data_IF_406917238617
#
_entry.id   IF_406917238617
#
_cell.length_a   1.000
_cell.length_b   1.000
_cell.length_c   1.000
_cell.angle_alpha   90.00
_cell.angle_beta   90.00
_cell.angle_gamma   90.00
#
_symmetry.space_group_name_H-M   'P 1'
#
loop_
_entity.id
_entity.type
_entity.pdbx_description
1 polymer ?
#
# COMPACT_ATOMS: atom_id res chain seq x y z
N UNK A 1 -20.66 -17.90 12.86
CA UNK A 1 -20.90 -17.76 11.50
C UNK A 1 -19.59 -17.80 10.44
N UNK A 2 -18.81 -16.92 10.28
CA UNK A 2 -17.36 -16.93 10.00
C UNK A 2 -16.55 -18.20 9.91
N UNK A 3 -16.40 -18.60 11.51
CA UNK A 3 -15.76 -20.09 11.83
C UNK A 3 -16.20 -21.32 11.70
N UNK A 4 -17.43 -21.26 11.08
CA UNK A 4 -18.27 -22.31 10.24
C UNK A 4 -18.51 -22.83 8.93
N UNK A 5 -18.33 -21.40 7.91
CA UNK A 5 -18.81 -21.26 6.90
C UNK A 5 -17.93 -20.94 5.75
N UNK A 6 -16.93 -20.04 6.50
CA UNK A 6 -15.81 -19.16 5.47
C UNK A 6 -14.05 -19.78 5.60
N UNK A 7 -13.73 -19.89 4.88
CA UNK A 7 -12.40 -20.16 4.36
C UNK A 7 -11.62 -19.03 4.76
N UNK A 8 -12.01 -17.66 4.31
CA UNK A 8 -11.35 -16.76 4.62
C UNK A 8 -12.24 -15.22 3.98
N UNK A 9 -11.25 -14.03 4.77
CA UNK A 9 -12.01 -12.99 4.69
C UNK A 9 -11.20 -11.70 4.19
N UNK A 10 -11.66 -11.39 3.35
CA UNK A 10 -10.78 -9.72 3.14
C UNK A 10 -11.63 -8.53 3.81
N UNK A 11 -10.72 -7.95 4.29
CA UNK A 11 -10.80 -6.72 5.15
C UNK A 11 -10.65 -5.36 4.48
N UNK A 12 -11.34 -4.44 4.26
CA UNK A 12 -11.23 -3.00 3.89
C UNK A 12 -11.46 -2.01 4.50
N UNK A 13 -10.88 -0.91 4.09
CA UNK A 13 -10.88 0.13 5.02
C UNK A 13 -12.57 0.48 5.42
N UNK A 14 -12.65 1.08 7.01
CA UNK A 14 -12.07 1.48 7.82
C UNK A 14 -11.42 0.04 9.05
N UNK A 15 -12.03 -0.80 8.40
CA UNK A 15 -11.62 -1.94 9.60
C UNK A 15 -10.27 -2.71 9.68
N UNK A 16 -9.23 -2.62 8.89
CA UNK A 16 -7.77 -3.07 8.86
C UNK A 16 -6.99 -3.30 9.80
N UNK A 17 -7.03 -2.22 10.89
CA UNK A 17 -6.52 -1.96 12.14
C UNK A 17 -6.64 -3.00 13.39
N UNK A 18 -8.02 -2.60 13.22
CA UNK A 18 -9.14 -3.53 14.00
C UNK A 18 -9.34 -5.33 13.88
N UNK A 19 -8.84 -5.46 12.90
CA UNK A 19 -8.91 -6.69 12.69
C UNK A 19 -7.37 -7.34 13.11
N UNK A 20 -6.45 -6.58 12.41
CA UNK A 20 -4.90 -6.71 12.96
C UNK A 20 -5.23 -6.65 15.01
N UNK A 21 -5.67 -6.03 15.20
CA UNK A 21 -5.85 -6.45 16.83
C UNK A 21 -6.87 -7.11 17.48
N UNK A 22 -6.81 -8.14 16.51
CA UNK A 22 -8.13 -8.93 17.25
C UNK A 22 -6.89 -10.76 17.46
N UNK A 23 -7.36 -11.28 18.24
CA UNK A 23 -6.83 -12.80 18.57
C UNK A 23 -6.70 -13.27 16.67
N UNK A 24 -5.45 -13.29 16.03
CA UNK A 24 -5.31 -13.58 15.14
C UNK A 24 -3.83 -14.27 14.96
N UNK A 25 -3.39 -15.34 14.22
CA UNK A 25 -1.89 -15.23 13.68
C UNK A 25 -1.28 -14.42 12.83
N UNK A 26 -0.66 -13.37 13.19
CA UNK A 26 -0.13 -12.28 11.98
C UNK A 26 1.03 -12.91 11.29
N UNK A 27 1.28 -12.56 9.99
CA UNK A 27 2.28 -12.84 9.65
C UNK A 27 3.31 -11.27 9.61
N UNK A 28 4.48 -11.71 8.97
CA UNK A 28 5.40 -10.74 9.21
C UNK A 28 4.92 -9.46 8.51
N UNK A 29 4.26 -9.27 8.05
CA UNK A 29 3.96 -7.85 6.95
C UNK A 29 2.69 -7.58 7.83
N UNK A 30 1.72 -7.94 8.39
CA UNK A 30 0.81 -7.62 9.52
C UNK A 30 1.49 -7.17 10.70
N UNK A 31 2.72 -8.11 11.19
CA UNK A 31 3.64 -7.18 12.38
C UNK A 31 4.05 -6.39 12.08
N UNK A 32 4.14 -5.93 10.95
CA UNK A 32 5.09 -4.45 10.25
C UNK A 32 4.20 -3.92 10.45
N UNK A 33 3.00 -3.70 9.38
CA UNK A 33 2.15 -3.00 9.29
C UNK A 33 1.10 -2.20 10.11
N UNK A 34 1.07 -3.50 11.52
CA UNK A 34 -0.16 -3.39 12.21
C UNK A 34 -1.61 -3.01 11.65
N UNK A 35 -1.82 -3.89 10.27
CA UNK A 35 -2.80 -4.05 9.75
C UNK A 35 -2.93 -5.17 8.73
N UNK A 36 -4.47 -5.64 8.84
CA UNK A 36 -4.79 -7.08 8.28
C UNK A 36 -5.98 -6.55 6.80
N UNK A 37 -5.38 -6.93 5.79
CA UNK A 37 -6.38 -6.94 5.04
C UNK A 37 -7.36 -8.40 4.46
N UNK A 38 -6.60 -8.95 5.01
CA UNK A 38 -6.90 -10.50 4.55
C UNK A 38 -6.53 -11.75 5.49
N UNK A 39 -7.69 -12.66 6.07
CA UNK A 39 -7.80 -13.30 6.71
C UNK A 39 -8.06 -14.91 6.70
N UNK A 40 -7.15 -15.33 6.80
CA UNK A 40 -7.59 -16.85 6.17
C UNK A 40 -7.14 -17.78 7.26
N UNK A 41 -8.70 -18.95 7.50
CA UNK A 41 -8.91 -20.20 8.02
C UNK A 41 -7.58 -21.16 7.39
N UNK A 42 -6.64 -21.54 8.35
CA UNK A 42 -5.89 -22.85 8.20
C UNK A 42 -5.88 -23.85 9.52
N UNK A 43 -5.45 -24.81 9.33
CA UNK A 43 -5.13 -25.89 10.46
C UNK A 43 -4.67 -25.36 11.43
N UNK A 44 -3.93 -24.18 11.74
CA UNK A 44 -3.56 -23.24 13.09
C UNK A 44 -4.53 -22.64 13.54
N UNK A 45 -5.00 -22.10 12.67
CA UNK A 45 -6.25 -21.03 13.53
C UNK A 45 -6.64 -20.17 12.19
N UNK A 46 -6.62 -18.87 12.94
CA UNK A 46 -7.03 -17.31 12.18
C UNK A 46 -5.91 -17.19 11.57
N UNK A 47 -4.66 -17.11 10.39
CA UNK A 47 -3.42 -16.09 10.13
C UNK A 47 -4.52 -15.00 9.18
N UNK A 48 -3.44 -14.21 9.66
CA UNK A 48 -4.21 -12.71 9.36
C UNK A 48 -2.71 -11.88 8.19
N UNK A 49 -3.19 -11.73 6.81
CA UNK A 49 -1.97 -11.62 5.74
C UNK A 49 -2.18 -10.01 5.81
N UNK A 50 -1.03 -9.44 4.53
CA UNK A 50 -1.90 -8.11 3.93
C UNK A 50 -1.00 -8.11 2.60
N UNK A 51 -2.18 -8.33 1.80
CA UNK A 51 -1.29 -8.77 0.44
C UNK A 51 -1.42 -7.70 -0.22
N UNK A 52 -2.15 -5.86 0.58
CA UNK A 52 -1.39 -5.03 -0.19
C UNK A 52 -0.22 -4.31 0.20
N UNK A 53 0.53 -4.73 1.01
CA UNK A 53 1.78 -5.30 1.49
C UNK A 53 2.90 -5.67 0.20
N UNK A 54 2.17 -7.23 -0.14
CA UNK A 54 3.04 -7.71 -1.12
C UNK A 54 2.85 -7.26 -2.03
N UNK A 55 1.91 -6.44 -2.98
CA UNK A 55 1.04 -6.12 -4.19
C UNK A 55 2.40 -4.27 -3.75
N UNK A 56 1.90 -3.71 -3.28
CA UNK A 56 3.08 -2.62 -3.41
C UNK A 56 4.53 -2.81 -3.61
N UNK A 57 5.03 -3.30 -2.42
CA UNK A 57 6.38 -3.90 -2.54
C UNK A 57 6.70 -4.33 -3.88
N UNK A 58 5.95 -5.19 -4.39
CA UNK A 58 6.30 -6.07 -5.91
C UNK A 58 6.34 -4.59 -6.53
N UNK A 59 5.16 -3.89 -6.81
CA UNK A 59 5.09 -2.78 -7.93
C UNK A 59 6.53 -2.02 -7.26
N UNK A 60 7.16 -1.50 -6.42
CA UNK A 60 8.20 -0.90 -6.39
C UNK A 60 9.17 -1.44 -7.10
N UNK A 61 9.47 -2.75 -6.59
CA UNK A 61 10.45 -3.96 -7.05
C UNK A 61 10.39 -3.65 -8.57
N UNK A 62 9.34 -3.76 -9.21
CA UNK A 62 9.38 -3.45 -10.97
C UNK A 62 9.21 -2.20 -11.67
N UNK A 63 9.29 -1.03 -10.90
CA UNK A 63 9.76 -0.16 -10.98
C UNK A 63 11.05 0.52 -10.70
N UNK A 64 11.33 0.18 -9.96
CA UNK A 64 13.06 -0.02 -9.54
C UNK A 64 13.80 -0.51 -10.73
N UNK A 65 13.55 -1.70 -11.12
CA UNK A 65 13.86 -2.03 -12.09
C UNK A 65 14.01 -1.51 -13.54
N UNK A 66 13.40 -0.34 -14.10
CA UNK A 66 13.35 0.54 -15.01
C UNK A 66 13.76 2.06 -14.79
N UNK A 67 13.94 2.41 -13.32
CA UNK A 67 14.61 3.35 -12.97
C UNK A 67 15.06 3.66 -11.43
N UNK A 68 16.00 4.28 -11.00
CA UNK A 68 16.10 4.37 -9.94
C UNK A 68 15.28 5.05 -9.04
N UNK A 69 14.56 4.35 -7.78
CA UNK A 69 13.43 4.61 -6.58
C UNK A 69 14.37 4.63 -5.11
N UNK A 70 14.58 5.98 -4.50
CA UNK A 70 15.19 6.61 -3.17
C UNK A 70 14.42 6.93 -2.73
N UNK A 71 13.93 7.70 -2.54
CA UNK A 71 13.00 8.96 -1.99
C UNK A 71 11.18 8.72 -2.44
N UNK A 72 10.44 7.71 -1.41
CA UNK A 72 9.16 7.40 -1.69
C UNK A 72 8.08 8.14 -1.29
N UNK A 73 7.21 9.00 -1.89
CA UNK A 73 6.31 9.72 -0.70
C UNK A 73 4.72 8.86 -0.44
N UNK A 74 4.67 9.07 0.54
CA UNK A 74 3.22 8.61 0.87
C UNK A 74 2.15 9.02 1.41
N UNK A 75 1.15 9.45 0.69
CA UNK A 75 0.31 10.52 1.24
C UNK A 75 -0.83 9.65 1.85
N UNK A 76 -1.21 9.82 3.14
CA UNK A 76 -2.16 9.69 3.98
C UNK A 76 -1.43 8.89 5.07
N UNK A 77 -2.53 8.53 6.05
CA UNK A 77 -2.04 7.43 7.51
C UNK A 77 -2.99 6.27 7.46
N UNK A 78 -3.81 5.95 6.81
CA UNK A 78 -4.98 4.78 6.63
C UNK A 78 -4.26 3.29 6.31
N UNK A 79 -4.85 2.39 6.38
CA UNK A 79 -4.00 0.99 6.13
C UNK A 79 -3.28 0.53 4.73
N UNK A 80 -4.09 1.77 3.80
CA UNK A 80 -3.26 1.34 2.72
C UNK A 80 -2.24 2.22 2.40
N UNK A 81 -2.02 3.00 3.22
CA UNK A 81 -0.79 4.05 3.42
C UNK A 81 0.38 3.42 4.27
N UNK A 82 -0.04 2.73 5.50
CA UNK A 82 0.60 1.64 6.72
C UNK A 82 1.06 0.25 5.56
N UNK A 83 0.34 -0.23 4.68
CA UNK A 83 1.12 -1.16 3.71
C UNK A 83 1.94 -0.98 2.71
N UNK A 84 1.84 0.57 2.05
CA UNK A 84 2.78 1.27 1.45
C UNK A 84 4.36 1.54 2.07
N UNK A 85 4.37 2.30 3.06
CA UNK A 85 5.32 2.94 3.60
C UNK A 85 5.87 1.62 4.06
N UNK A 86 5.14 0.73 4.89
CA UNK A 86 6.05 -0.40 5.13
C UNK A 86 6.84 -1.21 3.95
N UNK A 87 6.16 -1.33 2.76
CA UNK A 87 7.01 -2.02 1.75
C UNK A 87 7.91 -1.41 1.50
N UNK A 88 7.78 0.02 1.20
CA UNK A 88 8.82 0.91 0.96
C UNK A 88 10.15 1.20 1.45
N UNK A 89 9.74 1.15 3.11
CA UNK A 89 10.96 0.91 3.87
C UNK A 89 11.76 0.13 4.21
N UNK A 90 10.95 -1.25 3.71
CA UNK A 90 11.68 -2.60 3.82
C UNK A 90 12.18 -2.85 2.59
N UNK A 91 12.44 -2.01 1.33
CA UNK A 91 12.87 -1.82 0.26
C UNK A 91 14.51 -0.99 0.39
N UNK A 92 14.27 -0.32 1.71
CA UNK A 92 15.38 0.42 2.30
C UNK A 92 15.48 2.27 1.60
N UNK A 93 14.14 2.35 1.06
CA UNK A 93 13.73 3.65 0.64
C UNK A 93 13.91 4.47 2.04
N UNK A 94 14.13 6.11 1.22
CA UNK A 94 13.61 6.79 1.87
C UNK A 94 12.35 7.59 2.09
N UNK A 95 11.57 7.26 3.10
CA UNK A 95 10.03 7.37 3.11
C UNK A 95 9.72 8.99 3.45
N UNK A 96 8.61 9.75 2.88
CA UNK A 96 8.48 10.67 3.57
C UNK A 96 6.56 10.27 3.70
N UNK A 97 6.06 11.03 4.89
CA UNK A 97 4.87 10.02 5.08
C UNK A 97 4.11 12.01 4.79
N UNK A 98 3.10 11.87 3.98
CA UNK A 98 2.46 13.61 3.84
C UNK A 98 0.91 12.91 5.14
N UNK A 99 0.39 14.13 5.53
CA UNK A 99 -0.78 13.97 6.21
C UNK A 99 -1.29 15.22 7.05
N UNK A 100 -2.75 15.63 6.60
CA UNK A 100 -3.18 16.53 7.00
C UNK A 100 -2.90 17.04 8.77
N UNK A 101 -3.02 15.88 9.16
CA UNK A 101 -2.92 15.96 10.58
C UNK A 101 -0.94 15.34 10.70
N UNK A 102 -0.29 16.35 11.68
CA UNK A 102 1.03 16.56 11.44
C UNK A 102 1.51 14.65 12.84
N UNK A 103 0.70 15.24 13.86
CA UNK A 103 0.20 14.07 14.84
C UNK A 103 0.49 12.84 14.52
N UNK A 104 -0.76 12.64 13.51
CA UNK A 104 -0.46 11.89 13.21
C UNK A 104 0.10 10.50 11.85
N UNK A 105 0.78 11.20 11.63
CA UNK A 105 1.62 11.65 10.53
C UNK A 105 3.66 10.59 11.29
N UNK A 106 3.65 11.89 12.81
CA UNK A 106 4.31 11.25 13.46
C UNK A 106 4.19 10.04 14.10
N UNK A 107 3.14 9.85 14.25
CA UNK A 107 3.00 8.43 15.46
C UNK A 107 2.77 7.46 14.24
N UNK A 108 2.50 7.39 13.18
CA UNK A 108 2.56 6.40 11.76
C UNK A 108 4.24 6.18 11.64
N UNK A 109 5.05 7.10 11.48
CA UNK A 109 6.35 7.23 11.58
C UNK A 109 7.21 6.50 12.62
N UNK A 110 7.07 6.99 14.00
CA UNK A 110 7.98 6.21 15.03
C UNK A 110 7.47 4.55 14.78
N UNK A 111 5.89 4.23 14.64
CA UNK A 111 5.20 2.97 15.07
C UNK A 111 6.14 2.27 13.48
N UNK A 112 6.74 2.66 12.37
CA UNK A 112 6.98 2.14 11.63
C UNK A 112 8.45 1.70 11.60
N UNK A 113 9.16 2.39 12.05
CA UNK A 113 10.83 2.18 12.67
C UNK A 113 10.57 1.74 13.79
N UNK A 114 10.09 1.92 15.12
CA UNK A 114 9.68 0.68 15.93
C UNK A 114 9.73 -0.71 15.16
N UNK A 115 8.87 -1.09 14.67
CA UNK A 115 8.38 -2.38 14.03
C UNK A 115 9.12 -2.73 13.37
N UNK A 116 10.23 -2.05 12.65
CA UNK A 116 11.45 -2.61 11.88
C UNK A 116 12.64 -2.86 12.58
N UNK A 117 12.98 -2.00 13.68
CA UNK A 117 13.86 -2.49 14.50
C UNK A 117 13.30 -3.72 15.16
N UNK A 118 12.32 -3.86 15.46
CA UNK A 118 12.42 -5.26 16.02
C UNK A 118 12.90 -6.66 15.19
N UNK A 119 13.07 -6.25 13.97
CA UNK A 119 13.66 -7.34 12.95
C UNK A 119 15.10 -7.20 12.98
N UNK A 120 15.71 -8.65 12.64
CA UNK A 120 17.55 -8.79 12.26
C UNK A 120 17.98 -8.08 11.42
N UNK A 121 17.22 -6.89 10.46
CA UNK A 121 17.54 -6.37 9.47
C UNK A 121 17.94 -4.58 9.62
N UNK A 122 18.99 -4.35 9.39
CA UNK A 122 19.43 -3.00 9.33
C UNK A 122 18.78 -1.92 8.28
N UNK A 123 17.67 -2.06 8.13
CA UNK A 123 16.30 -1.25 6.99
C UNK A 123 17.52 0.25 7.12
N UNK A 124 18.51 0.42 5.85
CA UNK A 124 19.11 1.82 5.74
C UNK A 124 18.19 2.90 5.60
N UNK A 125 17.16 2.87 4.92
CA UNK A 125 16.26 3.73 4.78
C UNK A 125 15.42 4.84 5.73
N UNK A 126 15.34 6.09 5.53
CA UNK A 126 14.76 7.09 6.62
C UNK A 126 13.73 6.66 6.29
N UNK A 127 13.00 7.27 7.72
CA UNK A 127 11.22 7.81 8.13
C UNK A 127 10.88 9.10 7.94
N UNK A 128 10.46 10.31 7.03
CA UNK A 128 10.44 11.55 7.75
C UNK A 128 8.52 12.07 7.93
N UNK A 129 8.33 13.12 8.15
CA UNK A 129 6.97 13.54 7.94
C UNK A 129 6.76 14.72 7.24
N UNK A 130 5.39 15.36 6.59
CA UNK A 130 5.47 16.41 6.15
C UNK A 130 4.15 17.23 6.39
N UNK A 131 3.51 18.20 6.21
CA UNK A 131 2.09 18.60 5.99
C UNK A 131 1.65 18.27 4.43
N UNK A 132 0.38 17.55 4.16
CA UNK A 132 -0.24 17.73 2.98
C UNK A 132 -0.33 18.93 2.30
N UNK A 133 -0.32 19.78 2.46
CA UNK A 133 -0.15 21.65 2.19
C UNK A 133 1.33 21.68 1.01
N UNK A 134 2.07 20.78 1.28
CA UNK A 134 3.68 21.16 0.40
C UNK A 134 4.27 19.37 0.75
N UNK A 135 3.94 18.90 -0.39
CA UNK A 135 4.70 18.19 -1.26
C UNK A 135 6.13 17.92 -1.65
N UNK A 136 6.61 17.20 -1.00
CA UNK A 136 7.82 17.12 -1.83
C UNK A 136 8.35 17.05 -2.81
N UNK A 137 9.54 16.88 -3.09
CA UNK A 137 10.44 16.57 -4.68
C UNK A 137 10.54 14.99 -4.04
N UNK A 138 9.83 14.26 -5.27
CA UNK A 138 10.42 12.55 -4.70
C UNK A 138 10.40 11.61 -5.96
N UNK A 139 10.90 10.21 -6.10
CA UNK A 139 11.24 9.70 -7.32
C UNK A 139 9.71 9.16 -7.52
N UNK A 140 8.83 8.56 -6.36
CA UNK A 140 7.72 7.93 -6.47
C UNK A 140 6.43 8.40 -5.25
N UNK A 141 5.56 8.89 -5.55
CA UNK A 141 4.37 9.20 -4.87
C UNK A 141 3.78 7.80 -4.95
N UNK A 142 3.16 7.11 -3.65
CA UNK A 142 1.81 6.58 -3.53
C UNK A 142 0.82 7.49 -2.33
N UNK A 143 -0.57 7.35 -3.74
CA UNK A 143 -1.30 8.57 -3.00
C UNK A 143 -2.45 7.46 -2.41
N UNK A 144 -2.87 7.68 -0.88
CA UNK A 144 -3.77 7.04 -0.46
C UNK A 144 -4.46 7.26 0.42
N UNK A 145 -4.60 8.97 -0.69
CA UNK A 145 -6.63 9.60 -0.03
C UNK A 145 -7.50 9.26 -1.01
N UNK A 146 -9.03 9.31 -0.20
CA UNK A 146 -9.97 9.36 -1.63
C UNK A 146 -10.18 10.28 -2.29
N UNK A 147 -10.11 11.37 -2.06
CA UNK A 147 -10.02 12.85 -2.83
C UNK A 147 -8.92 14.21 -3.17
N UNK A 148 -8.80 13.93 -4.16
CA UNK A 148 -7.54 14.82 -4.57
C UNK A 148 -6.96 15.86 -3.72
N UNK A 149 -6.00 16.50 -3.74
CA UNK A 149 -5.23 17.69 -2.51
C UNK A 149 -4.87 18.70 -3.78
N UNK A 150 -5.02 20.13 -3.26
CA UNK A 150 -4.70 20.82 -4.20
C UNK A 150 -3.16 20.82 -4.31
N UNK A 151 -2.48 20.11 -3.72
CA UNK A 151 -0.75 20.04 -3.68
C UNK A 151 -0.33 19.20 -4.72
N UNK A 152 -1.25 18.50 -5.55
CA UNK A 152 -1.20 17.49 -6.61
C UNK A 152 -0.34 18.26 -7.48
N UNK A 153 -0.98 19.39 -7.81
CA UNK A 153 -0.92 20.34 -8.77
C UNK A 153 0.18 21.14 -8.61
N UNK A 154 0.88 20.43 -7.71
CA UNK A 154 2.81 21.12 -7.88
C UNK A 154 3.54 20.14 -7.51
N UNK A 155 3.01 18.87 -7.55
CA UNK A 155 3.57 17.52 -7.48
C UNK A 155 4.98 17.30 -8.09
N UNK A 156 6.11 17.13 -8.08
CA UNK A 156 7.12 16.86 -8.73
C UNK A 156 7.31 15.20 -8.35
N UNK A 157 7.10 14.51 -9.48
CA UNK A 157 7.31 12.87 -9.11
C UNK A 157 7.77 12.25 -10.26
N UNK A 158 8.74 11.22 -10.37
CA UNK A 158 8.63 10.36 -11.44
C UNK A 158 7.70 9.15 -11.86
N UNK A 159 7.24 8.78 -10.40
CA UNK A 159 6.13 7.99 -10.96
C UNK A 159 5.16 8.33 -10.00
N UNK A 160 3.49 7.97 -10.05
CA UNK A 160 2.44 8.42 -9.28
C UNK A 160 1.80 6.93 -9.52
N UNK A 161 1.66 6.45 -8.14
CA UNK A 161 0.95 5.22 -7.66
C UNK A 161 -0.45 5.81 -6.60
N UNK A 162 -1.64 5.37 -7.53
CA UNK A 162 -2.73 5.47 -6.37
C UNK A 162 -3.41 4.07 -5.91
N UNK A 163 -3.70 4.82 -4.55
CA UNK A 163 -5.02 3.35 -4.38
C UNK A 163 -6.25 3.37 -4.12
N UNK A 164 -6.72 4.29 -4.93
CA UNK A 164 -8.14 3.97 -5.16
C UNK A 164 -8.44 4.01 -6.49
N UNK A 165 -8.82 2.93 -7.14
CA UNK A 165 -9.35 2.60 -8.32
C UNK A 165 -10.54 2.89 -8.50
N UNK A 166 -11.50 3.00 -7.58
CA UNK A 166 -12.99 3.86 -8.65
C UNK A 166 -13.14 4.75 -8.30
N UNK A 167 -12.49 6.09 -7.65
CA UNK A 167 -13.12 7.49 -8.13
C UNK A 167 -11.67 8.13 -7.69
N UNK A 168 -10.12 7.38 -8.73
CA UNK A 168 -8.91 8.24 -8.47
C UNK A 168 -9.13 9.54 -8.03
N UNK A 169 -7.77 10.42 -7.66
CA UNK A 169 -7.62 11.49 -7.88
C UNK A 169 -7.02 11.86 -9.24
N UNK A 170 -5.96 11.10 -9.78
CA UNK A 170 -5.32 11.75 -10.74
C UNK A 170 -5.54 10.57 -12.12
N UNK A 171 -5.46 10.97 -13.09
CA UNK A 171 -4.84 10.24 -14.34
C UNK A 171 -4.07 10.22 -14.68
N UNK A 172 -3.20 9.56 -15.80
CA UNK A 172 -2.30 9.79 -17.01
C UNK A 172 -2.35 11.40 -17.75
N UNK A 173 -3.73 11.74 -18.03
CA UNK A 173 -3.67 13.04 -18.71
C UNK A 173 -4.03 14.00 -17.58
N UNK A 174 -3.57 14.10 -16.31
CA UNK A 174 -4.04 14.79 -15.37
C UNK A 174 -2.11 15.39 -15.59
N UNK A 175 -1.19 14.51 -15.39
CA UNK A 175 0.26 14.49 -15.92
C UNK A 175 0.46 14.60 -16.97
N UNK A 176 0.08 14.40 -18.43
CA UNK A 176 0.41 14.99 -19.47
C UNK A 176 -0.05 16.13 -19.87
N UNK A 177 -1.35 16.41 -19.10
CA UNK A 177 -1.67 18.56 -18.96
C UNK A 177 -0.99 19.11 -18.99
N UNK A 178 0.06 18.55 -17.73
CA UNK A 178 1.18 19.85 -17.04
C UNK A 178 2.52 19.31 -17.69
N UNK A 179 2.33 18.91 -18.44
CA UNK A 179 3.72 18.76 -19.26
C UNK A 179 4.65 17.60 -18.21
N UNK A 180 3.88 17.08 -17.73
CA UNK A 180 5.19 16.36 -16.68
C UNK A 180 5.11 14.81 -17.24
N UNK A 181 6.55 14.33 -16.96
CA UNK A 181 7.02 13.14 -17.37
C UNK A 181 6.39 12.07 -16.23
N UNK A 182 5.36 12.08 -15.70
CA UNK A 182 5.31 11.33 -14.57
C UNK A 182 4.42 9.76 -15.40
N UNK A 183 4.76 8.91 -14.79
CA UNK A 183 4.52 7.37 -14.90
C UNK A 183 3.34 7.27 -14.15
N UNK A 184 2.16 7.22 -14.81
CA UNK A 184 0.89 7.01 -13.54
C UNK A 184 0.29 5.64 -13.72
N UNK A 185 0.37 5.11 -12.32
CA UNK A 185 -0.07 3.69 -12.21
C UNK A 185 -1.45 3.59 -11.32
N UNK A 186 -2.39 3.27 -12.05
CA UNK A 186 -3.59 3.46 -11.73
C UNK A 186 -3.71 2.43 -9.80
N UNK A 187 -4.74 2.54 -9.18
CA UNK A 187 -5.15 1.64 -8.81
C UNK A 187 -5.91 0.49 -8.93
N UNK A 188 -6.56 0.44 -10.02
CA UNK A 188 -6.48 -1.08 -10.63
C UNK A 188 -5.29 -2.23 -10.46
N UNK A 189 -4.27 -1.69 -10.60
CA UNK A 189 -3.23 -1.99 -10.95
C UNK A 189 -2.72 -3.02 -9.78
N UNK A 190 -2.61 -1.97 -8.95
CA UNK A 190 -3.02 -2.53 -7.08
C UNK A 190 -4.00 -3.21 -6.68
N UNK A 191 -5.23 -3.00 -6.72
CA UNK A 191 -6.32 -4.00 -6.37
C UNK A 191 -5.90 -5.58 -7.16
N UNK A 192 -5.41 -5.63 -8.55
CA UNK A 192 -5.12 -7.03 -9.21
C UNK A 192 -3.74 -7.66 -8.17
N UNK A 193 -2.89 -7.00 -7.98
CA UNK A 193 -1.62 -7.75 -7.39
C UNK A 193 -2.06 -7.87 -6.13
N UNK A 194 -2.72 -7.26 -5.53
CA UNK A 194 -3.53 -7.77 -4.19
C UNK A 194 -4.08 -8.94 -4.27
N UNK A 195 -5.40 -9.10 -5.12
CA UNK A 195 -5.74 -9.81 -5.18
C UNK A 195 -5.42 -11.21 -5.30
N UNK A 196 -4.31 -11.44 -6.87
CA UNK A 196 -3.28 -12.48 -7.04
C UNK A 196 -2.83 -12.92 -5.63
N UNK A 197 -2.30 -12.32 -4.78
CA UNK A 197 -1.46 -12.74 -3.72
C UNK A 197 -2.64 -13.20 -2.81
N UNK A 198 -3.99 -12.95 -2.57
CA UNK A 198 -5.17 -13.22 -1.96
C UNK A 198 -5.56 -14.42 -2.14
N UNK A 199 -5.92 -14.58 -3.78
CA UNK A 199 -5.97 -15.73 -4.60
C UNK A 199 -5.75 -17.10 -3.69
N UNK A 200 -4.12 -16.85 -3.88
CA UNK A 200 -3.30 -17.98 -3.59
C UNK A 200 -3.30 -18.25 -2.19
N UNK A 201 -2.99 -17.27 -1.25
CA UNK A 201 -3.07 -17.52 0.29
C UNK A 201 -4.62 -18.13 0.90
N UNK A 202 -5.96 -17.70 -0.22
CA UNK A 202 -7.17 -18.43 0.01
C UNK A 202 -7.39 -20.41 -0.37
N UNK A 203 -6.74 -20.29 -1.90
CA UNK A 203 -6.76 -21.76 -2.48
C UNK A 203 -5.47 -22.98 -2.03
N UNK A 204 -4.65 -21.99 -2.25
CA UNK A 204 -3.18 -22.70 -2.10
C UNK A 204 -2.95 -22.92 -3.63
N UNK A 205 -3.60 -22.11 -4.37
CA UNK A 205 -3.43 -22.08 -6.22
C UNK A 205 -3.01 -20.95 -6.60
N UNK A 206 -2.10 -20.84 -7.77
CA UNK A 206 -1.86 -20.04 -8.80
C UNK A 206 -2.45 -19.26 -9.08
N UNK A 207 -2.74 -17.64 -9.44
CA UNK A 207 -4.06 -17.11 -9.79
C UNK A 207 -3.97 -16.98 -10.98
N UNK A 208 -4.81 -17.64 -11.85
CA UNK A 208 -5.10 -16.97 -13.11
C UNK A 208 -5.28 -15.55 -13.37
N UNK A 209 -4.04 -15.01 -13.81
CA UNK A 209 -3.94 -13.32 -13.88
C UNK A 209 -4.65 -13.17 -15.00
N UNK A 210 -4.78 -13.65 -16.21
CA UNK A 210 -5.52 -13.05 -17.37
C UNK A 210 -7.41 -12.74 -16.98
N UNK A 211 -7.47 -14.00 -16.35
CA UNK A 211 -8.91 -14.34 -16.17
C UNK A 211 -9.43 -12.88 -14.95
N UNK A 212 -8.43 -12.69 -13.85
CA UNK A 212 -8.34 -11.78 -13.36
C UNK A 212 -8.36 -10.50 -13.75
N UNK A 213 -7.67 -10.03 -14.63
CA UNK A 213 -8.10 -9.04 -15.22
C UNK A 213 -8.87 -8.73 -16.43
N UNK A 214 -9.31 -9.47 -17.17
CA UNK A 214 -10.56 -9.41 -17.49
C UNK A 214 -11.48 -9.74 -16.69
N UNK A 215 -12.06 -10.00 -15.66
CA UNK A 215 -13.15 -9.79 -14.48
C UNK A 215 -12.86 -8.33 -14.06
N UNK A 216 -11.78 -7.69 -14.09
CA UNK A 216 -11.70 -6.31 -13.49
C UNK A 216 -12.40 -4.96 -14.30
N UNK A 217 -12.10 -5.70 -16.23
CA UNK A 217 -12.45 -4.91 -17.08
C UNK A 217 -13.65 -4.97 -17.22
N UNK A 218 -14.67 -6.26 -16.73
CA UNK A 218 -16.01 -6.24 -17.14
C UNK A 218 -16.74 -5.22 -15.97
N UNK A 219 -16.54 -4.78 -14.94
CA UNK A 219 -16.96 -4.39 -13.58
C UNK A 219 -16.74 -2.61 -14.12
N UNK A 220 -16.04 -1.80 -15.02
CA UNK A 220 -16.36 -0.50 -15.21
C UNK A 220 -16.21 -0.41 -16.55
#
# INVERSE_FOLDING_TARGET
RFLEGYDGVNVTAPFKELAAAMDLLPSDEVSLTGATNLVVKTHLGLEAYNSDYRAVLRIIRDEERRRPLKKLLVVGCGGAAKAAAAAAYMLEKDVVIANRSRGKAEEFASRLEMLALARPCSAQGSVSVCGIDSLPECDMCIYCLPLAIPALESLSCGVFMEANYRDPACSEEFFERNGRKTVYISGEKWLLMQAVTGYALFTGEPADTEAMVQAISRRY
#
